data_IF_772958668621
#
_entry.id   IF_772958668621
#
_cell.length_a   1.000
_cell.length_b   1.000
_cell.length_c   1.000
_cell.angle_alpha   90.00
_cell.angle_beta   90.00
_cell.angle_gamma   90.00
#
_symmetry.space_group_name_H-M   'P 1'
#
loop_
_entity.id
_entity.type
_entity.pdbx_description
1 polymer ?
#
# COMPACT_ATOMS: atom_id res chain seq x y z
N UNK A 1 -11.78 37.64 -6.57
CA UNK A 1 -10.75 36.31 -5.38
C UNK A 1 -11.50 37.21 -4.31
N UNK A 2 -11.54 36.80 -2.77
CA UNK A 2 -11.81 37.26 -1.87
C UNK A 2 -10.28 37.21 -0.84
N UNK A 3 -9.89 38.53 -0.41
CA UNK A 3 -8.16 39.03 0.01
C UNK A 3 -9.11 39.11 1.67
N UNK A 4 -7.93 38.32 2.82
CA UNK A 4 -7.59 38.32 3.71
C UNK A 4 -6.23 38.90 3.98
N UNK A 5 -6.14 38.53 5.58
CA UNK A 5 -4.54 39.35 6.07
C UNK A 5 -4.87 37.97 7.62
N UNK A 6 -3.22 37.60 7.49
CA UNK A 6 -3.05 37.03 8.40
C UNK A 6 -3.09 38.06 9.74
N UNK A 7 -3.45 37.45 10.46
CA UNK A 7 -3.94 37.76 12.35
C UNK A 7 -3.08 37.07 13.38
N UNK A 8 -2.71 35.87 12.81
CA UNK A 8 -1.63 34.78 14.31
C UNK A 8 -1.18 33.67 13.46
N UNK A 9 -0.18 33.85 13.90
CA UNK A 9 0.71 32.28 13.19
C UNK A 9 1.43 31.53 14.51
N UNK A 10 0.54 30.22 14.72
CA UNK A 10 0.81 29.33 15.56
C UNK A 10 1.98 28.03 15.05
N UNK A 11 3.00 27.93 14.41
CA UNK A 11 3.59 26.63 14.04
C UNK A 11 3.01 26.72 12.36
N UNK A 12 2.49 25.39 12.60
CA UNK A 12 1.98 24.95 10.89
C UNK A 12 0.73 25.72 10.60
N UNK A 13 -0.25 26.49 12.34
CA UNK A 13 -1.57 27.23 12.08
C UNK A 13 -1.65 28.52 11.80
N UNK A 14 -2.26 29.25 10.70
CA UNK A 14 -2.70 30.42 10.67
C UNK A 14 -3.96 30.63 10.35
N UNK A 15 -4.36 31.82 11.45
CA UNK A 15 -5.90 32.46 11.14
C UNK A 15 -5.59 33.45 10.32
N UNK A 16 -6.48 33.96 9.60
CA UNK A 16 -6.74 34.66 8.40
C UNK A 16 -8.14 35.57 8.80
N UNK A 17 -8.04 36.75 8.71
CA UNK A 17 -9.09 37.44 9.03
C UNK A 17 -9.58 38.24 7.09
N UNK A 18 -10.30 37.90 7.19
CA UNK A 18 -11.33 38.59 5.74
C UNK A 18 -12.73 39.39 6.32
N UNK A 19 -12.63 40.23 5.13
CA UNK A 19 -13.43 42.03 5.22
C UNK A 19 -14.72 41.02 4.40
N UNK A 20 -15.30 41.13 4.79
CA UNK A 20 -16.87 40.82 4.44
C UNK A 20 -18.10 39.68 5.29
N UNK A 21 -18.95 39.84 4.59
CA UNK A 21 -20.03 38.34 5.17
C UNK A 21 -19.99 37.17 4.99
N UNK A 22 -18.80 37.22 3.57
CA UNK A 22 -18.84 35.61 3.03
C UNK A 22 -17.11 35.39 3.72
N UNK A 23 -17.07 34.41 4.34
CA UNK A 23 -15.72 33.17 4.54
C UNK A 23 -15.60 32.13 3.60
N UNK A 24 -14.12 31.88 3.66
CA UNK A 24 -13.97 30.68 3.35
C UNK A 24 -14.51 29.94 3.53
N UNK A 25 -14.60 28.73 2.45
CA UNK A 25 -15.11 26.76 3.05
C UNK A 25 -13.90 26.77 3.71
N UNK A 26 -14.74 25.42 4.38
CA UNK A 26 -13.72 24.06 5.23
C UNK A 26 -12.94 23.56 3.87
N UNK A 27 -11.72 23.43 3.67
CA UNK A 27 -10.86 23.40 2.69
C UNK A 27 -10.80 23.66 1.50
N UNK A 28 -11.05 25.10 1.34
CA UNK A 28 -10.60 26.16 0.48
C UNK A 28 -9.16 26.20 0.47
N UNK A 29 -8.61 26.49 -0.78
CA UNK A 29 -7.04 26.53 -0.23
C UNK A 29 -6.66 27.94 -0.56
N UNK A 30 -5.88 28.69 0.41
CA UNK A 30 -5.82 29.97 0.86
C UNK A 30 -4.44 30.09 -0.14
N UNK A 31 -3.65 30.69 -0.36
CA UNK A 31 -2.59 31.25 -1.13
C UNK A 31 -1.89 32.88 -0.14
N UNK A 32 -0.85 32.54 -0.01
CA UNK A 32 0.15 33.88 0.95
C UNK A 32 0.78 34.99 -0.43
N UNK A 33 0.10 36.21 -0.44
CA UNK A 33 0.47 36.82 -1.57
C UNK A 33 2.23 36.67 -1.84
N UNK A 34 2.49 37.07 -0.90
CA UNK A 34 4.31 37.50 -0.78
C UNK A 34 5.16 35.97 -0.75
N UNK A 35 4.37 35.20 -0.68
CA UNK A 35 4.81 33.42 -0.73
C UNK A 35 4.38 32.49 -2.01
N UNK A 36 5.18 31.26 -2.03
CA UNK A 36 4.20 30.15 -2.68
C UNK A 36 3.30 29.35 -1.51
N UNK A 37 3.28 29.90 -0.12
CA UNK A 37 2.86 29.12 0.64
C UNK A 37 1.02 29.14 0.39
N UNK A 38 0.51 28.03 0.37
CA UNK A 38 -1.00 27.71 0.60
C UNK A 38 -1.33 27.05 1.94
N UNK A 39 -2.36 27.59 2.59
CA UNK A 39 -3.01 27.36 3.72
C UNK A 39 -4.47 26.53 3.42
N UNK A 40 -4.50 25.67 3.55
CA UNK A 40 -5.68 24.82 3.98
C UNK A 40 -6.71 24.80 4.89
N UNK A 41 -7.98 25.76 4.64
CA UNK A 41 -8.84 26.25 5.94
C UNK A 41 -9.30 25.03 6.66
N UNK A 42 -9.40 24.84 7.71
CA UNK A 42 -9.79 23.73 8.32
C UNK A 42 -10.60 24.28 9.37
N UNK A 43 -10.99 25.29 10.23
CA UNK A 43 -12.33 25.34 10.90
C UNK A 43 -12.26 27.39 10.55
N UNK A 44 -12.98 27.70 10.74
CA UNK A 44 -13.86 29.13 10.59
C UNK A 44 -13.68 29.03 12.64
N UNK A 45 -13.03 30.64 12.70
CA UNK A 45 -12.80 30.90 14.16
C UNK A 45 -13.73 32.28 14.30
N UNK A 46 -15.08 32.30 15.00
CA UNK A 46 -15.68 33.75 14.96
C UNK A 46 -16.30 34.02 13.14
N UNK A 47 -16.76 35.21 13.92
CA UNK A 47 -17.40 35.88 12.49
C UNK A 47 -16.48 36.48 11.60
N UNK A 48 -15.19 36.60 11.36
CA UNK A 48 -14.45 37.00 10.35
C UNK A 48 -13.13 36.05 10.39
N UNK A 49 -12.96 35.45 10.87
CA UNK A 49 -11.37 34.53 10.48
C UNK A 49 -11.60 33.46 10.65
N UNK A 50 -11.22 32.80 10.03
CA UNK A 50 -11.22 31.05 9.32
C UNK A 50 -9.40 30.76 9.58
N UNK A 51 -9.32 29.46 10.34
CA UNK A 51 -8.45 28.77 10.76
C UNK A 51 -7.58 27.85 9.93
N UNK A 52 -6.65 28.04 9.34
CA UNK A 52 -6.12 27.06 8.17
C UNK A 52 -4.70 26.34 9.14
N UNK A 53 -4.12 25.26 8.12
CA UNK A 53 -3.20 24.51 8.12
C UNK A 53 -2.06 24.89 7.11
N UNK A 54 -1.01 25.02 7.22
CA UNK A 54 -0.20 25.27 5.90
C UNK A 54 0.53 24.02 5.34
N UNK A 55 0.51 23.90 4.04
CA UNK A 55 1.09 23.13 3.31
C UNK A 55 2.77 23.24 2.80
N UNK A 56 3.16 23.68 4.06
CA UNK A 56 4.70 24.01 3.85
C UNK A 56 5.46 25.19 5.15
N UNK A 57 6.74 25.34 5.01
CA UNK A 57 7.00 26.33 6.49
C UNK A 57 6.46 27.12 6.33
N UNK A 58 5.79 27.57 7.82
CA UNK A 58 5.59 28.94 8.21
C UNK A 58 6.20 29.54 8.05
N UNK A 59 7.49 29.24 8.00
CA UNK A 59 9.08 30.37 8.33
C UNK A 59 8.43 32.03 7.65
N UNK A 60 8.56 33.25 8.54
CA UNK A 60 8.83 33.93 7.51
C UNK A 60 7.63 34.69 7.46
N UNK A 61 6.20 33.84 7.59
CA UNK A 61 5.22 34.69 7.76
C UNK A 61 5.00 35.66 9.06
N UNK A 62 4.12 36.48 8.85
CA UNK A 62 3.77 38.03 9.31
C UNK A 62 2.50 38.56 9.75
N UNK A 63 2.11 39.08 10.44
CA UNK A 63 0.47 39.44 10.62
C UNK A 63 0.55 40.83 9.82
N UNK A 64 -0.52 40.90 9.05
CA UNK A 64 -0.92 41.52 8.24
C UNK A 64 -0.36 41.04 6.66
N UNK A 65 0.34 40.54 6.46
CA UNK A 65 0.28 39.70 5.16
C UNK A 65 -0.93 39.49 4.25
N UNK A 66 -0.99 39.98 3.27
CA UNK A 66 -1.85 39.61 1.89
C UNK A 66 -1.80 38.03 1.62
N UNK A 67 -3.74 37.71 2.04
CA UNK A 67 -3.99 36.44 1.54
C UNK A 67 -5.12 36.00 0.87
N UNK A 68 -5.05 35.39 -0.72
CA UNK A 68 -6.02 35.16 -1.58
C UNK A 68 -6.28 34.12 -1.27
N UNK A 69 -8.07 34.02 -0.99
CA UNK A 69 -9.07 32.57 -1.39
C UNK A 69 -8.89 32.35 -2.93
N UNK A 70 -8.32 31.40 -2.90
CA UNK A 70 -8.97 30.69 -4.65
C UNK A 70 -9.90 30.02 -5.13
N UNK A 71 -11.13 29.94 -3.84
CA UNK A 71 -12.43 29.61 -3.76
C UNK A 71 -12.85 28.38 -4.32
N UNK A 72 -11.79 27.48 -4.50
CA UNK A 72 -11.98 25.72 -4.02
C UNK A 72 -10.62 25.29 -3.70
N UNK A 73 -11.04 23.97 -2.96
CA UNK A 73 -10.06 23.11 -2.40
C UNK A 73 -8.70 23.03 -3.17
N UNK A 74 -7.63 22.24 -2.77
CA UNK A 74 -6.16 22.33 -3.28
C UNK A 74 -6.57 21.10 -4.95
N UNK A 75 -6.09 21.23 -5.58
CA UNK A 75 -6.64 21.19 -6.95
C UNK A 75 -4.80 19.94 -7.75
N UNK A 76 -4.95 18.95 -8.24
CA UNK A 76 -3.69 18.21 -8.34
C UNK A 76 -3.83 17.90 -9.83
N UNK A 77 -2.65 17.54 -10.69
CA UNK A 77 -2.29 17.62 -11.95
C UNK A 77 -2.68 15.80 -12.47
N UNK A 78 -3.50 15.61 -13.21
CA UNK A 78 -4.11 13.96 -13.05
C UNK A 78 -3.81 13.66 -14.80
N UNK A 79 -3.72 12.40 -14.90
CA UNK A 79 -3.74 11.52 -16.09
C UNK A 79 -2.20 11.36 -16.43
N UNK A 80 -1.67 10.63 -17.75
CA UNK A 80 -0.80 10.04 -18.18
C UNK A 80 0.63 10.84 -17.75
N UNK A 81 0.62 12.71 -18.03
CA UNK A 81 1.45 12.87 -17.69
C UNK A 81 1.99 12.84 -16.29
N UNK A 82 1.42 12.77 -15.26
CA UNK A 82 1.83 12.18 -14.03
C UNK A 82 2.52 11.22 -14.05
N UNK A 83 2.44 10.24 -14.84
CA UNK A 83 3.26 8.72 -14.94
C UNK A 83 4.82 8.72 -14.76
N UNK A 84 5.95 7.83 -14.54
CA UNK A 84 7.04 8.37 -14.18
C UNK A 84 7.42 9.95 -13.16
N UNK A 85 6.84 10.39 -13.05
CA UNK A 85 7.01 11.84 -12.19
C UNK A 85 6.88 11.73 -10.39
N UNK A 86 7.46 12.50 -10.01
CA UNK A 86 7.37 12.89 -8.15
C UNK A 86 6.68 14.19 -8.19
N UNK A 87 5.54 14.01 -7.31
CA UNK A 87 4.95 15.61 -7.25
C UNK A 87 4.99 15.80 -5.43
N UNK A 88 5.39 16.66 -5.02
CA UNK A 88 4.67 17.33 -3.67
C UNK A 88 3.27 16.90 -3.23
N UNK A 89 2.72 17.15 -2.20
CA UNK A 89 1.10 17.11 -1.66
C UNK A 89 0.28 18.53 -2.70
N UNK A 90 0.92 19.23 -3.25
CA UNK A 90 0.25 20.18 -3.83
C UNK A 90 0.10 19.79 -5.38
N UNK A 91 1.10 18.76 -5.71
CA UNK A 91 0.74 18.41 -7.17
C UNK A 91 1.73 19.09 -8.19
N UNK A 92 3.23 19.51 -7.48
CA UNK A 92 4.16 20.16 -8.00
C UNK A 92 5.01 19.16 -8.44
N UNK A 93 5.82 19.30 -9.59
CA UNK A 93 6.91 18.13 -9.84
C UNK A 93 8.15 18.31 -9.40
N UNK A 94 8.68 17.56 -8.19
CA UNK A 94 10.30 17.98 -7.31
C UNK A 94 11.09 17.07 -8.09
N UNK A 95 11.13 16.26 -9.14
CA UNK A 95 11.95 15.26 -9.74
C UNK A 95 13.33 15.82 -10.73
N UNK A 96 12.64 17.11 -10.64
CA UNK A 96 13.50 18.32 -11.85
C UNK A 96 13.49 18.07 -13.02
N UNK A 97 12.84 16.80 -13.47
CA UNK A 97 12.47 16.69 -15.15
C UNK A 97 11.87 17.86 -15.75
N UNK A 98 11.61 18.94 -15.23
CA UNK A 98 10.50 20.38 -15.88
C UNK A 98 9.31 20.22 -15.09
N UNK A 99 7.74 20.96 -15.99
CA UNK A 99 6.84 21.16 -15.37
C UNK A 99 6.08 19.97 -16.26
N UNK A 100 5.04 19.81 -15.39
CA UNK A 100 4.08 18.85 -16.08
C UNK A 100 3.09 19.47 -16.64
N UNK A 101 2.87 19.03 -18.20
CA UNK A 101 2.20 19.80 -18.49
C UNK A 101 0.69 18.75 -18.51
N UNK A 102 -0.06 18.63 -17.51
CA UNK A 102 -1.26 17.84 -17.55
C UNK A 102 -2.46 18.51 -18.14
N UNK A 103 -3.21 17.51 -18.95
CA UNK A 103 -4.92 18.26 -19.60
C UNK A 103 -5.71 18.50 -18.27
N UNK A 104 -5.42 18.30 -17.00
CA UNK A 104 -6.57 18.24 -15.98
C UNK A 104 -6.55 18.24 -14.67
N UNK A 105 -6.75 18.65 -13.81
CA UNK A 105 -6.69 19.32 -12.58
C UNK A 105 -7.96 18.47 -11.84
N UNK A 106 -7.25 17.78 -10.61
CA UNK A 106 -8.64 17.53 -9.50
C UNK A 106 -8.55 18.01 -8.34
N UNK A 107 -9.72 17.81 -8.17
CA UNK A 107 -9.74 18.48 -6.15
C UNK A 107 -9.23 17.02 -5.52
N UNK A 108 -8.68 17.31 -4.21
CA UNK A 108 -7.80 16.17 -3.25
C UNK A 108 -9.17 15.81 -2.84
N UNK A 109 -10.17 16.69 -2.08
CA UNK A 109 -11.24 16.71 -1.43
C UNK A 109 -12.50 15.91 -2.43
N UNK A 110 -12.56 14.73 -2.53
CA UNK A 110 -13.65 13.80 -3.29
C UNK A 110 -14.62 13.47 -2.14
N UNK A 111 -15.56 13.13 -2.57
CA UNK A 111 -17.12 11.69 -2.17
C UNK A 111 -16.11 10.51 -2.69
N UNK A 112 -16.48 9.24 -1.55
CA UNK A 112 -16.56 8.00 -2.13
C UNK A 112 -17.40 8.35 -3.31
N UNK A 113 -17.09 7.58 -4.21
CA UNK A 113 -18.43 6.48 -5.15
C UNK A 113 -19.51 6.60 -4.28
N UNK A 114 -20.85 6.92 -5.16
CA UNK A 114 -22.19 6.42 -4.84
C UNK A 114 -21.92 5.25 -4.79
N UNK A 115 -23.36 4.53 -4.06
CA UNK A 115 -23.67 3.41 -3.82
C UNK A 115 -24.31 2.87 -5.36
N UNK A 116 -24.70 3.33 -6.41
CA UNK A 116 -25.22 2.86 -7.38
C UNK A 116 -23.72 2.99 -8.51
N UNK A 117 -22.64 3.50 -8.20
CA UNK A 117 -21.49 3.72 -8.81
C UNK A 117 -20.99 2.13 -8.69
N UNK A 118 -20.75 1.51 -7.31
CA UNK A 118 -20.15 0.11 -7.03
C UNK A 118 -20.29 -0.64 -8.01
N UNK A 119 -19.38 -1.54 -8.05
CA UNK A 119 -19.30 -2.83 -8.36
C UNK A 119 -20.21 -4.18 -7.67
N UNK A 120 -20.90 -4.32 -8.72
CA UNK A 120 -22.04 -5.60 -7.97
C UNK A 120 -21.09 -6.92 -7.46
N UNK A 121 -20.09 -7.14 -7.82
CA UNK A 121 -19.45 -8.49 -7.60
C UNK A 121 -18.21 -7.74 -7.58
N UNK A 122 -16.94 -8.94 -6.38
CA UNK A 122 -15.71 -8.09 -6.45
C UNK A 122 -14.76 -9.83 -7.47
N UNK A 123 -14.02 -9.12 -8.56
CA UNK A 123 -13.39 -9.73 -9.06
C UNK A 123 -12.10 -10.07 -8.02
N UNK A 124 -11.45 -11.51 -8.64
CA UNK A 124 -10.26 -11.44 -8.05
C UNK A 124 -9.26 -10.67 -8.39
N UNK A 125 -7.79 -10.45 -8.01
CA UNK A 125 -7.00 -9.87 -8.74
C UNK A 125 -5.50 -10.24 -8.78
N UNK A 126 -5.31 -11.28 -9.58
CA UNK A 126 -4.38 -12.36 -9.98
C UNK A 126 -2.96 -11.85 -10.27
N UNK A 127 -2.07 -11.85 -8.96
CA UNK A 127 -0.98 -11.32 -8.94
C UNK A 127 0.12 -11.72 -9.76
N UNK A 128 -0.02 -13.56 -9.54
CA UNK A 128 1.24 -13.61 -10.81
C UNK A 128 2.52 -14.25 -9.50
N UNK A 129 2.04 -13.73 -8.22
CA UNK A 129 3.05 -14.48 -7.04
C UNK A 129 2.28 -15.84 -6.63
N UNK A 130 2.84 -16.49 -5.96
CA UNK A 130 1.84 -18.03 -5.99
C UNK A 130 1.84 -17.62 -4.01
N UNK A 131 2.42 -17.33 -3.34
CA UNK A 131 2.39 -17.28 -1.91
C UNK A 131 0.93 -16.14 -1.78
N UNK A 132 0.93 -15.25 -2.34
CA UNK A 132 -0.37 -14.37 -2.50
C UNK A 132 -1.67 -14.92 -2.96
N UNK A 133 -1.65 -15.54 -4.00
CA UNK A 133 -2.70 -15.88 -4.96
C UNK A 133 -3.02 -17.02 -4.18
N UNK A 134 -2.37 -17.11 -3.65
CA UNK A 134 -3.08 -19.43 -3.27
C UNK A 134 -3.44 -18.98 -1.54
N UNK A 135 -2.48 -18.34 -0.86
CA UNK A 135 -3.11 -18.25 0.68
C UNK A 135 -3.44 -16.56 0.99
N UNK A 136 -3.75 -15.68 0.65
CA UNK A 136 -4.25 -14.22 0.88
C UNK A 136 -4.41 -13.37 -0.61
N UNK A 137 -5.46 -14.38 -1.22
CA UNK A 137 -6.28 -13.45 -2.47
C UNK A 137 -6.46 -12.24 -2.57
N UNK A 138 -5.96 -11.39 -3.57
CA UNK A 138 -6.20 -10.30 -3.64
C UNK A 138 -7.99 -9.70 -4.20
N UNK A 139 -9.00 -8.88 -3.70
CA UNK A 139 -9.95 -8.65 -4.62
C UNK A 139 -9.81 -7.62 -5.41
N UNK A 140 -9.67 -7.49 -6.58
CA UNK A 140 -10.04 -6.20 -7.23
C UNK A 140 -10.45 -4.98 -6.60
N UNK A 141 -10.45 -3.88 -6.22
CA UNK A 141 -10.95 -2.63 -5.20
C UNK A 141 -10.61 -2.83 -3.86
N UNK A 142 -9.89 -4.09 -3.25
CA UNK A 142 -9.75 -4.36 -2.07
C UNK A 142 -8.47 -3.40 -1.22
N UNK A 143 -9.05 -3.62 -0.41
CA UNK A 143 -7.64 -2.88 0.54
C UNK A 143 -6.73 -4.35 1.46
N UNK A 144 -5.45 -4.24 1.25
CA UNK A 144 -4.39 -4.80 1.82
C UNK A 144 -3.62 -4.43 2.80
N UNK A 145 -3.46 -5.14 3.66
CA UNK A 145 -2.23 -4.24 4.71
C UNK A 145 -1.04 -5.21 4.27
N UNK A 146 0.14 -4.71 4.12
CA UNK A 146 1.53 -4.89 3.82
C UNK A 146 2.27 -4.78 5.35
N UNK A 147 2.19 -6.00 5.88
CA UNK A 147 3.24 -6.35 7.29
C UNK A 147 4.73 -6.57 7.51
N UNK A 148 5.41 -6.01 8.01
CA UNK A 148 6.76 -6.40 8.06
C UNK A 148 8.14 -5.18 8.58
N UNK A 149 8.97 -6.15 8.80
CA UNK A 149 10.28 -5.30 9.43
C UNK A 149 10.99 -4.92 8.56
N UNK A 150 11.67 -3.96 8.77
CA UNK A 150 12.89 -3.59 7.96
C UNK A 150 13.68 -4.86 7.24
N UNK A 151 14.19 -4.64 5.86
CA UNK A 151 15.01 -5.96 5.07
C UNK A 151 14.54 -7.09 4.60
N UNK A 152 13.04 -7.27 4.81
CA UNK A 152 12.56 -8.44 4.59
C UNK A 152 11.33 -8.41 3.37
N UNK A 153 12.47 -7.23 2.36
CA UNK A 153 11.68 -6.75 0.91
C UNK A 153 10.72 -6.83 0.69
N UNK A 154 10.00 -5.86 1.36
CA UNK A 154 8.89 -4.51 1.14
C UNK A 154 8.81 -3.81 0.12
N UNK A 155 9.82 -3.15 -0.35
CA UNK A 155 9.91 -2.50 -1.47
C UNK A 155 9.95 -3.65 -2.91
N UNK A 156 10.63 -4.26 -2.85
CA UNK A 156 10.68 -5.49 -4.05
C UNK A 156 9.25 -6.46 -4.13
N UNK A 157 8.50 -6.01 -3.34
CA UNK A 157 7.63 -7.06 -3.33
C UNK A 157 6.79 -6.19 -4.04
N UNK A 158 6.42 -4.30 -3.95
CA UNK A 158 5.67 -3.56 -4.39
C UNK A 158 5.86 -3.34 -5.62
N UNK A 159 6.97 -3.16 -5.99
CA UNK A 159 7.55 -3.12 -7.34
C UNK A 159 6.96 -4.18 -8.22
N UNK A 160 7.63 -5.56 -7.85
CA UNK A 160 6.57 -6.80 -8.54
C UNK A 160 5.11 -6.96 -8.91
N UNK A 161 4.50 -6.43 -7.88
CA UNK A 161 3.18 -5.67 -8.00
C UNK A 161 3.02 -5.01 -8.75
N UNK A 162 3.66 -3.87 -9.39
CA UNK A 162 3.33 -2.57 -9.93
C UNK A 162 4.07 -3.23 -11.19
N UNK A 163 4.79 -4.19 -11.88
CA UNK A 163 5.25 -4.67 -12.83
C UNK A 163 4.20 -5.91 -13.26
N UNK A 164 4.05 -6.57 -12.42
CA UNK A 164 3.07 -7.48 -13.32
C UNK A 164 1.59 -6.67 -13.30
N UNK A 165 1.06 -5.80 -12.93
CA UNK A 165 -0.23 -4.68 -12.85
C UNK A 165 -0.35 -4.50 -14.51
N UNK A 166 0.94 -3.58 -14.23
CA UNK A 166 1.08 -2.87 -15.46
C UNK A 166 1.40 -3.91 -17.22
N UNK A 167 1.94 -4.90 -16.94
CA UNK A 167 2.39 -5.97 -18.07
C UNK A 167 0.73 -6.73 -18.23
N UNK A 168 0.47 -7.30 -17.33
CA UNK A 168 -0.26 -8.41 -17.39
C UNK A 168 -2.07 -7.94 -17.14
N UNK A 169 -2.67 -7.13 -17.01
CA UNK A 169 -3.43 -5.98 -16.42
C UNK A 169 -3.73 -4.86 -17.33
N UNK A 170 -2.63 -3.92 -17.69
CA UNK A 170 -2.51 -3.11 -18.53
C UNK A 170 -3.14 -1.89 -17.86
N UNK A 171 -2.63 -1.98 -15.96
CA UNK A 171 -3.12 -1.44 -15.37
C UNK A 171 -2.11 -0.24 -15.02
N UNK A 172 -2.10 0.43 -14.24
CA UNK A 172 -1.54 1.72 -13.77
C UNK A 172 -1.14 1.54 -12.41
N UNK A 173 0.01 2.31 -11.44
CA UNK A 173 0.01 2.69 -9.72
C UNK A 173 0.37 3.98 -10.01
N UNK A 174 -0.19 4.15 -8.15
CA UNK A 174 0.49 5.71 -7.47
C UNK A 174 0.69 5.03 -6.11
N UNK A 175 2.06 5.56 -6.02
CA UNK A 175 2.28 5.67 -4.59
C UNK A 175 2.74 6.64 -3.89
N UNK A 176 2.12 6.91 -2.83
CA UNK A 176 1.82 7.81 -1.68
C UNK A 176 2.67 7.47 -0.55
N UNK A 177 4.27 8.41 -0.62
CA UNK A 177 4.75 8.01 0.48
C UNK A 177 4.26 9.69 1.60
N UNK A 178 3.97 8.80 2.65
CA UNK A 178 3.13 9.29 3.82
C UNK A 178 4.57 9.50 4.73
N UNK A 179 4.92 10.45 5.21
CA UNK A 179 6.03 10.82 6.10
C UNK A 179 7.46 9.50 6.51
N UNK A 180 7.48 9.30 5.26
CA UNK A 180 8.71 8.92 4.45
C UNK A 180 10.07 9.67 4.63
N UNK A 181 11.42 8.99 4.50
CA UNK A 181 12.44 9.36 4.53
C UNK A 181 13.21 9.79 3.41
N UNK A 182 13.59 10.84 3.08
CA UNK A 182 13.48 11.37 1.66
C UNK A 182 14.75 10.25 1.09
N UNK A 183 15.67 9.96 2.04
CA UNK A 183 16.35 8.94 1.33
C UNK A 183 15.50 7.68 0.81
N UNK A 184 14.62 7.16 1.31
CA UNK A 184 14.03 6.28 1.13
C UNK A 184 13.26 6.13 -0.54
N UNK A 185 12.44 7.58 -0.14
CA UNK A 185 11.95 7.94 -1.60
C UNK A 185 13.03 8.29 -2.52
N UNK A 186 13.99 8.34 -2.38
CA UNK A 186 14.87 8.34 -3.49
C UNK A 186 15.28 7.21 -4.34
N UNK A 187 16.21 6.32 -3.10
CA UNK A 187 16.19 5.00 -3.46
C UNK A 187 15.42 4.21 -4.23
N UNK A 188 13.78 4.74 -3.50
CA UNK A 188 13.08 3.48 -4.58
C UNK A 188 12.56 4.27 -5.56
N UNK A 189 12.64 5.74 -5.99
CA UNK A 189 12.73 6.59 -7.48
C UNK A 189 13.65 5.26 -8.26
N UNK A 190 15.20 5.57 -7.94
CA UNK A 190 16.03 4.97 -8.66
C UNK A 190 15.71 3.02 -9.20
N UNK A 191 15.66 2.51 -8.05
CA UNK A 191 15.47 1.02 -8.27
C UNK A 191 13.97 0.91 -9.08
N UNK A 192 13.15 1.72 -9.19
CA UNK A 192 12.17 1.43 -9.88
C UNK A 192 12.30 2.05 -11.09
N UNK A 193 13.01 3.04 -11.75
CA UNK A 193 13.94 2.77 -13.11
C UNK A 193 14.53 1.58 -13.68
N UNK A 194 15.54 1.39 -12.74
CA UNK A 194 16.75 0.53 -12.80
C UNK A 194 15.67 -1.07 -13.48
N UNK A 195 14.50 -0.69 -12.92
CA UNK A 195 13.15 -2.14 -13.06
C UNK A 195 12.73 -1.96 -14.03
N UNK A 196 12.87 -1.12 -14.66
CA UNK A 196 11.81 -0.53 -15.95
C UNK A 196 10.34 -0.10 -16.25
N UNK A 197 10.28 0.10 -14.58
CA UNK A 197 8.77 0.44 -14.06
C UNK A 197 8.24 1.07 -13.82
N UNK A 198 9.35 2.70 -14.18
CA UNK A 198 9.12 3.93 -13.47
C UNK A 198 7.72 4.35 -14.39
N UNK A 199 7.79 4.42 -15.66
CA UNK A 199 6.75 4.90 -16.53
C UNK A 199 5.75 4.42 -16.28
N UNK A 200 4.92 3.18 -15.33
CA UNK A 200 3.51 2.89 -15.18
C UNK A 200 3.44 3.15 -14.08
N UNK A 201 3.97 4.02 -12.95
CA UNK A 201 3.64 4.82 -11.87
C UNK A 201 3.97 5.94 -11.88
N UNK A 202 2.89 6.76 -11.03
CA UNK A 202 3.05 7.91 -10.02
C UNK A 202 3.15 8.22 -8.97
N UNK A 203 4.30 8.58 -8.65
CA UNK A 203 4.60 9.04 -6.86
C UNK A 203 4.49 10.09 -6.32
N UNK A 204 4.02 10.22 -4.94
CA UNK A 204 3.53 11.61 -4.56
C UNK A 204 4.30 11.52 -3.45
N UNK A 205 5.24 12.06 -2.48
CA UNK A 205 5.73 12.27 -1.64
C UNK A 205 5.23 13.77 -0.84
N UNK A 206 4.89 12.93 0.90
CA UNK A 206 5.11 13.77 1.91
C UNK A 206 5.92 13.57 3.10
N UNK A 207 7.41 14.32 3.04
CA UNK A 207 8.24 13.35 3.46
C UNK A 207 8.32 13.88 4.95
N UNK A 208 9.04 13.26 6.13
CA UNK A 208 9.30 12.95 7.31
C UNK A 208 9.55 14.43 7.92
N UNK A 209 10.23 15.35 7.33
CA UNK A 209 10.84 16.43 7.48
C UNK A 209 9.55 17.79 7.49
N UNK A 210 8.65 17.25 6.21
CA UNK A 210 7.61 18.40 6.03
C UNK A 210 6.42 18.30 7.06
N UNK A 211 5.56 19.61 6.92
CA UNK A 211 4.38 20.18 8.12
C UNK A 211 4.04 18.86 8.02
N UNK A 212 2.80 18.58 9.31
CA UNK A 212 1.99 17.36 9.63
C UNK A 212 0.85 18.07 8.51
N UNK A 213 0.27 19.22 7.75
CA UNK A 213 -0.37 19.79 6.57
C UNK A 213 -0.53 18.14 5.54
N UNK A 214 1.13 18.50 5.02
CA UNK A 214 1.77 17.97 3.95
C UNK A 214 1.66 16.24 4.13
N UNK A 215 2.47 15.81 5.29
CA UNK A 215 1.85 14.25 5.24
C UNK A 215 0.12 13.88 6.10
N UNK A 216 -0.46 14.90 5.94
CA UNK A 216 -1.91 14.17 5.96
C UNK A 216 -2.62 14.19 4.51
N UNK A 217 -2.02 14.98 3.92
CA UNK A 217 -2.61 15.78 2.43
C UNK A 217 -2.42 14.30 1.21
N UNK A 218 -1.06 14.27 1.78
CA UNK A 218 -0.08 13.21 -0.02
C UNK A 218 -1.06 12.08 0.06
N UNK A 219 -1.54 11.21 0.62
CA UNK A 219 -2.55 10.30 0.28
C UNK A 219 -3.45 10.55 -0.10
N UNK A 220 -4.04 12.22 0.05
CA UNK A 220 -5.54 12.37 -0.58
C UNK A 220 -4.81 12.52 -2.22
N UNK A 221 -3.64 13.23 -2.32
CA UNK A 221 -3.35 14.00 -3.73
C UNK A 221 -2.91 12.28 -4.28
N UNK A 222 -2.58 11.50 -3.58
CA UNK A 222 -2.46 10.10 -4.67
C UNK A 222 -3.18 9.18 -4.94
N UNK A 223 -4.13 9.21 -3.84
CA UNK A 223 -5.58 8.95 -4.16
C UNK A 223 -6.17 9.53 -5.76
N UNK A 224 -6.32 10.75 -5.36
CA UNK A 224 -6.84 11.41 -6.56
C UNK A 224 -6.41 11.54 -7.91
N UNK A 225 -5.47 11.21 -8.02
CA UNK A 225 -4.47 11.01 -8.92
C UNK A 225 -4.75 9.47 -9.42
N UNK A 226 -5.42 8.13 -8.66
CA UNK A 226 -5.45 6.91 -8.75
C UNK A 226 -6.88 6.82 -9.25
N UNK A 227 -7.47 7.41 -8.51
CA UNK A 227 -8.98 7.56 -9.18
C UNK A 227 -9.35 8.42 -10.57
N UNK A 228 -8.30 9.31 -11.41
CA UNK A 228 -8.32 9.35 -12.69
C UNK A 228 -8.54 8.21 -13.47
N UNK A 229 -7.62 7.21 -13.03
CA UNK A 229 -7.18 6.03 -13.85
C UNK A 229 -8.06 5.02 -13.84
N UNK A 230 -8.93 4.87 -12.60
CA UNK A 230 -10.07 4.37 -12.24
C UNK A 230 -11.36 4.55 -13.07
N UNK A 231 -11.38 5.98 -12.60
CA UNK A 231 -12.89 6.72 -13.84
C UNK A 231 -12.56 6.50 -15.35
N UNK A 232 -11.26 6.04 -15.86
CA UNK A 232 -11.50 5.90 -17.43
C UNK A 232 -11.12 4.36 -17.31
N UNK A 233 -11.38 3.65 -16.73
CA UNK A 233 -11.76 1.81 -17.35
C UNK A 233 -10.90 1.15 -16.35
N UNK A 234 -9.61 1.63 -16.14
CA UNK A 234 -8.46 0.97 -15.38
C UNK A 234 -8.39 0.06 -13.99
N UNK A 235 -8.19 -0.73 -14.32
CA UNK A 235 -7.83 -1.38 -12.67
C UNK A 235 -6.11 -0.78 -12.21
N UNK A 236 -5.85 0.20 -10.90
CA UNK A 236 -5.19 0.74 -10.36
C UNK A 236 -5.10 0.01 -8.89
N UNK A 237 -3.91 0.23 -9.02
CA UNK A 237 -2.68 -0.04 -7.78
C UNK A 237 -2.86 1.17 -7.20
N UNK A 238 -2.91 1.39 -5.57
CA UNK A 238 -2.52 2.36 -5.13
C UNK A 238 -1.90 2.19 -3.32
N UNK A 239 -0.48 2.29 -3.58
CA UNK A 239 0.56 2.16 -2.20
C UNK A 239 0.23 3.39 -1.61
N UNK A 240 0.52 2.88 -0.49
CA UNK A 240 0.44 3.85 0.77
C UNK A 240 1.58 3.15 1.80
N UNK A 241 2.52 4.13 1.82
CA UNK A 241 3.76 3.67 2.36
C UNK A 241 3.77 4.78 3.88
N UNK A 242 3.62 5.16 4.46
CA UNK A 242 2.72 4.12 5.52
C UNK A 242 1.43 5.27 6.34
N UNK A 243 0.34 3.86 6.38
CA UNK A 243 -0.56 4.85 6.80
C UNK A 243 -0.93 4.99 8.43
N UNK A 244 -0.27 4.13 8.96
CA UNK A 244 0.08 4.56 10.66
C UNK A 244 0.52 6.09 10.62
N UNK A 245 1.74 6.30 9.67
CA UNK A 245 2.04 7.95 9.62
C UNK A 245 1.09 8.82 8.95
N UNK A 246 -0.02 8.64 7.93
CA UNK A 246 -1.17 9.10 7.73
C UNK A 246 -1.59 9.67 9.14
N UNK A 247 -2.12 8.85 10.04
CA UNK A 247 -2.47 8.86 11.39
C UNK A 247 -1.92 9.79 11.83
N UNK A 248 -1.19 9.40 12.58
CA UNK A 248 0.32 10.41 13.22
C UNK A 248 -0.14 11.98 12.66
N UNK A 249 -0.06 12.13 11.65
CA UNK A 249 -0.27 13.55 11.43
C UNK A 249 -1.60 14.23 11.44
N UNK A 250 -2.18 13.35 11.10
CA UNK A 250 -4.25 14.02 11.71
C UNK A 250 -4.02 13.87 13.42
N UNK A 251 -3.26 13.14 14.24
CA UNK A 251 -3.23 13.16 15.73
C UNK A 251 -2.39 15.20 15.48
N UNK A 252 -1.38 14.83 14.89
CA UNK A 252 -0.67 16.29 15.03
C UNK A 252 -1.07 17.59 14.43
N UNK A 253 -1.90 17.68 13.63
CA UNK A 253 -3.27 18.80 13.12
C UNK A 253 -4.46 18.80 14.20
N UNK A 254 -4.83 17.93 14.36
CA UNK A 254 -5.65 18.11 15.81
C UNK A 254 -5.41 18.63 16.79
N UNK A 255 -4.16 18.20 17.61
CA UNK A 255 -3.86 19.05 18.76
C UNK A 255 -3.35 20.51 18.14
N UNK A 256 -2.72 20.44 16.66
CA UNK A 256 -2.30 22.02 16.91
C UNK A 256 -3.81 23.01 16.46
N UNK A 257 -4.91 22.16 16.64
CA UNK A 257 -6.17 23.00 16.10
C UNK A 257 -6.61 23.06 17.08
N UNK A 258 -6.44 22.89 18.87
CA UNK A 258 -6.86 22.72 19.64
C UNK A 258 -7.96 21.39 20.48
N UNK A 259 -8.22 20.82 19.36
CA UNK A 259 -8.91 19.50 19.82
C UNK A 259 -8.49 18.76 20.74
N UNK A 260 -9.35 18.20 21.95
CA UNK A 260 -9.42 18.00 22.97
C UNK A 260 -9.12 15.79 21.97
N UNK A 261 -8.05 15.73 22.61
CA UNK A 261 -7.56 14.25 22.20
C UNK A 261 -8.51 12.81 22.71
N UNK A 262 -8.58 12.07 22.19
CA UNK A 262 -9.20 10.57 22.47
C UNK A 262 -8.52 9.87 23.52
N UNK A 263 -8.82 8.33 23.19
CA UNK A 263 -7.88 7.53 23.95
C UNK A 263 -6.21 7.45 23.80
N UNK A 264 -5.59 7.24 24.09
CA UNK A 264 -3.75 7.18 24.01
C UNK A 264 -3.31 7.90 23.69
N UNK A 265 -4.84 9.44 23.23
CA UNK A 265 -3.89 10.63 22.40
C UNK A 265 -3.85 11.03 21.39
N UNK A 266 -4.81 10.16 20.13
CA UNK A 266 -5.40 10.29 18.98
C UNK A 266 -6.43 11.38 18.83
N UNK A 267 -6.59 12.12 17.92
CA UNK A 267 -7.99 12.60 17.31
C UNK A 267 -9.38 12.20 17.61
N UNK A 268 -10.43 12.72 18.10
CA UNK A 268 -11.25 12.01 18.38
C UNK A 268 -11.91 12.17 16.92
N UNK A 269 -11.88 12.49 15.65
CA UNK A 269 -12.12 11.96 14.48
C UNK A 269 -11.09 10.76 13.97
N UNK A 270 -10.79 10.13 14.58
CA UNK A 270 -9.35 8.77 14.05
C UNK A 270 -10.40 8.08 12.85
N UNK A 271 -11.71 7.75 13.43
CA UNK A 271 -12.74 6.94 12.17
C UNK A 271 -13.16 7.48 11.02
N UNK A 272 -13.35 8.92 11.52
CA UNK A 272 -14.36 9.87 10.47
C UNK A 272 -13.11 9.53 9.13
N UNK A 273 -11.63 10.45 10.04
CA UNK A 273 -10.43 10.56 8.85
C UNK A 273 -10.10 9.55 8.17
N UNK A 274 -9.91 8.41 8.71
CA UNK A 274 -9.54 6.84 8.19
C UNK A 274 -10.61 6.72 7.32
N UNK A 275 -11.80 6.99 7.27
CA UNK A 275 -13.15 6.12 6.46
C UNK A 275 -13.02 7.20 5.14
N UNK A 276 -12.44 8.07 5.27
CA UNK A 276 -13.00 9.30 4.03
C UNK A 276 -11.42 8.69 3.08
N UNK A 277 -10.76 8.60 3.44
CA UNK A 277 -9.68 7.76 2.51
C UNK A 277 -9.98 6.18 2.12
N UNK A 278 -10.38 5.50 2.93
CA UNK A 278 -10.70 3.94 2.95
C UNK A 278 -11.51 3.96 2.09
N UNK A 279 -12.74 4.65 2.34
CA UNK A 279 -14.11 4.38 1.53
C UNK A 279 -13.73 5.02 -0.58
N UNK A 280 -13.12 5.65 -0.44
CA UNK A 280 -12.78 6.12 -1.76
C UNK A 280 -11.59 4.94 -2.37
N UNK A 281 -11.07 4.40 -2.20
CA UNK A 281 -10.18 3.17 -2.54
C UNK A 281 -11.70 1.42 -2.66
N UNK A 282 -12.08 1.62 -3.80
CA UNK A 282 -13.21 0.58 -4.04
C UNK A 282 -13.04 0.39 -5.49
N UNK A 283 -13.72 -0.65 -6.30
CA UNK A 283 -14.47 -1.15 -7.93
C UNK A 283 -15.61 -0.18 -7.92
N UNK A 284 -15.47 0.71 -9.04
CA UNK A 284 -16.52 1.02 -9.42
C UNK A 284 -16.76 0.04 -10.76
N UNK A 285 -18.15 0.59 -11.96
CA UNK A 285 -18.67 0.02 -12.99
C UNK A 285 -17.83 -0.08 -13.96
N UNK A 286 -16.95 1.05 -13.84
CA UNK A 286 -16.05 1.51 -15.32
C UNK A 286 -14.24 0.67 -14.71
N UNK A 287 -14.15 0.89 -13.50
CA UNK A 287 -12.84 0.56 -13.00
C UNK A 287 -12.42 0.26 -12.07
N UNK A 288 -11.06 -0.27 -11.13
CA UNK A 288 -10.67 -0.38 -9.64
C UNK A 288 -9.58 0.40 -9.11
N UNK A 289 -9.51 0.64 -7.68
CA UNK A 289 -8.48 0.52 -7.02
C UNK A 289 -8.64 -0.31 -5.97
N UNK A 290 -7.23 -0.69 -5.96
CA UNK A 290 -6.63 -1.67 -4.88
C UNK A 290 -5.53 -1.36 -4.22
N UNK A 291 -6.13 -1.22 -2.95
CA UNK A 291 -4.49 -0.34 -2.41
C UNK A 291 -3.95 -1.24 -1.50
N UNK A 292 -2.44 -1.33 -1.56
CA UNK A 292 -1.27 -1.78 -0.84
C UNK A 292 -1.01 -0.87 0.56
N UNK A 293 -1.20 -1.17 1.62
CA UNK A 293 -1.18 0.49 2.43
C UNK A 293 -0.11 -0.66 3.34
N UNK A 294 1.20 -0.84 3.40
CA UNK A 294 2.00 -0.91 4.79
C UNK A 294 1.89 0.12 6.05
N UNK A 295 1.79 -1.37 7.02
CA UNK A 295 1.31 -1.05 8.39
C UNK A 295 2.12 -0.92 9.84
N UNK A 296 2.34 -0.08 10.36
CA UNK A 296 3.53 -0.27 11.21
C UNK A 296 2.73 -0.39 12.56
N UNK A 297 2.68 -1.02 13.41
CA UNK A 297 2.23 -1.74 14.39
C UNK A 297 3.03 -1.29 15.92
N UNK A 298 2.37 0.27 16.37
CA UNK A 298 3.26 0.08 17.94
C UNK A 298 3.83 -0.94 18.80
N UNK A 299 4.74 -1.14 19.56
CA UNK A 299 5.06 -1.99 20.32
C UNK A 299 4.30 -3.36 20.07
N UNK A 300 4.20 -3.72 18.80
CA UNK A 300 3.62 -5.04 18.57
C UNK A 300 1.74 -4.83 18.59
N UNK A 301 1.70 -3.92 19.53
CA UNK A 301 0.19 -3.59 19.66
C UNK A 301 -0.83 -3.78 19.06
N UNK A 302 -1.68 -4.96 18.54
CA UNK A 302 -2.51 -4.76 17.33
C UNK A 302 -3.81 -3.90 18.16
N UNK A 303 -4.30 -3.40 19.64
CA UNK A 303 -4.90 -2.98 20.43
C UNK A 303 -5.10 -1.71 20.09
N UNK A 304 -3.79 -1.05 20.02
CA UNK A 304 -3.76 0.56 19.23
C UNK A 304 -4.80 0.88 18.42
N UNK A 305 -5.49 1.77 18.82
CA UNK A 305 -6.95 3.25 17.92
C UNK A 305 -6.42 2.92 16.90
N UNK A 306 -5.17 3.23 16.16
CA UNK A 306 -4.50 3.64 15.02
C UNK A 306 -4.45 2.20 13.82
N UNK A 307 -3.68 0.81 14.52
CA UNK A 307 -3.52 -0.17 13.60
C UNK A 307 -5.21 -0.95 13.95
N UNK A 308 -5.76 -0.32 15.07
CA UNK A 308 -7.37 -1.21 15.23
C UNK A 308 -8.05 -0.82 14.06
N UNK A 309 -8.13 0.31 13.77
CA UNK A 309 -9.14 1.44 13.32
C UNK A 309 -9.14 1.19 11.31
N UNK A 310 -7.00 0.91 10.91
CA UNK A 310 -6.68 0.36 9.60
C UNK A 310 -7.57 -0.93 9.12
N UNK A 311 -7.57 -2.02 10.42
CA UNK A 311 -7.71 -3.54 10.26
C UNK A 311 -8.97 -3.35 10.26
N UNK A 312 -10.00 -2.55 10.84
CA UNK A 312 -11.28 -2.99 9.97
C UNK A 312 -11.69 -2.60 8.64
N UNK A 313 -10.76 -1.92 8.03
CA UNK A 313 -11.12 -1.80 6.88
C UNK A 313 -10.58 -2.77 5.74
N UNK A 314 -9.49 -3.65 6.23
CA UNK A 314 -8.79 -4.58 5.52
C UNK A 314 -9.06 -5.38 4.77
N UNK A 315 -9.29 -5.50 3.78
CA UNK A 315 -9.60 -6.95 3.21
C UNK A 315 -8.80 -8.24 3.21
N UNK A 316 -7.75 -7.85 2.79
CA UNK A 316 -6.05 -8.97 3.34
C UNK A 316 -5.44 -8.49 3.89
N UNK A 317 -4.66 -9.43 4.40
CA UNK A 317 -3.28 -8.95 5.61
C UNK A 317 -1.90 -9.93 5.01
N UNK A 318 -1.11 -9.26 4.12
CA UNK A 318 0.02 -10.10 4.02
C UNK A 318 1.43 -9.70 4.77
N UNK A 319 1.70 -10.44 5.70
CA UNK A 319 2.75 -10.80 6.83
C UNK A 319 4.05 -11.01 6.20
N UNK A 320 5.03 -10.44 5.90
CA UNK A 320 6.21 -10.66 5.75
C UNK A 320 7.19 -10.97 7.03
N UNK A 321 8.09 -12.11 7.02
CA UNK A 321 8.60 -13.06 7.63
C UNK A 321 9.82 -13.12 7.91
N UNK A 322 10.66 -12.16 8.98
CA UNK A 322 12.05 -12.21 9.14
C UNK A 322 13.21 -13.62 8.89
N UNK A 323 12.06 -14.70 9.81
CA UNK A 323 12.82 -15.86 9.37
C UNK A 323 12.89 -16.99 8.28
N UNK A 324 11.57 -16.06 7.36
CA UNK A 324 11.26 -16.82 5.97
C UNK A 324 12.50 -15.94 5.53
N UNK A 325 12.80 -14.88 5.31
CA UNK A 325 13.91 -14.55 4.54
C UNK A 325 15.28 -14.94 5.18
N UNK A 326 15.74 -15.28 6.35
CA UNK A 326 16.56 -15.94 6.94
C UNK A 326 17.02 -17.04 5.77
N UNK A 327 16.32 -17.89 5.63
CA UNK A 327 15.90 -19.30 5.14
C UNK A 327 16.33 -19.22 3.68
N UNK A 328 16.49 -17.56 3.44
CA UNK A 328 16.39 -17.42 1.04
C UNK A 328 15.23 -18.17 1.02
N UNK A 329 14.23 -17.50 1.40
CA UNK A 329 13.34 -18.04 0.80
C UNK A 329 12.51 -16.63 0.79
N UNK A 330 12.37 -16.32 -1.18
CA UNK A 330 11.99 -14.92 -1.02
C UNK A 330 10.70 -14.98 -2.44
N UNK A 331 9.66 -14.44 -2.32
CA UNK A 331 9.08 -13.45 -1.32
C UNK A 331 8.83 -14.16 0.22
N UNK A 332 9.38 -13.42 1.00
CA UNK A 332 9.61 -13.75 2.76
C UNK A 332 8.17 -13.27 3.25
N UNK A 333 7.42 -13.83 2.73
CA UNK A 333 5.36 -13.91 3.03
C UNK A 333 5.28 -15.08 3.73
N UNK A 334 5.21 -14.66 4.87
CA UNK A 334 4.63 -15.93 5.83
C UNK A 334 2.91 -16.16 5.25
N UNK A 335 2.84 -17.39 5.03
CA UNK A 335 1.60 -18.55 4.48
C UNK A 335 0.66 -18.69 5.30
N UNK A 336 1.06 -19.03 6.73
CA UNK A 336 0.03 -18.89 8.23
C UNK A 336 -0.23 -17.79 8.57
N UNK A 337 0.63 -16.74 8.75
CA UNK A 337 -0.06 -15.40 9.68
C UNK A 337 -0.60 -14.24 8.00
N UNK A 338 -0.66 -14.81 7.05
CA UNK A 338 -1.11 -13.89 5.56
C UNK A 338 -2.52 -14.06 5.57
N UNK A 339 -3.28 -13.40 5.50
CA UNK A 339 -4.84 -13.85 5.42
C UNK A 339 -5.61 -13.02 4.37
N UNK A 340 -6.83 -13.75 4.05
CA UNK A 340 -7.68 -12.56 2.90
C UNK A 340 -9.24 -12.88 2.91
N UNK A 341 -9.92 -12.06 3.08
CA UNK A 341 -11.91 -12.64 3.20
C UNK A 341 -11.87 -13.28 2.06
N UNK A 342 -11.12 -13.04 0.76
CA UNK A 342 -11.36 -13.49 -0.51
C UNK A 342 -10.81 -15.60 -0.17
N UNK A 343 -10.50 -15.80 0.60
CA UNK A 343 -10.16 -17.40 0.48
C UNK A 343 -11.25 -17.73 1.06
N UNK A 344 -12.39 -17.82 0.72
CA UNK A 344 -13.78 -18.25 0.84
C UNK A 344 -14.30 -19.53 -0.23
N UNK A 345 -14.73 -20.49 -0.18
CA UNK A 345 -15.08 -21.64 -1.38
C UNK A 345 -15.94 -20.63 -2.13
N UNK A 346 -16.98 -20.08 -1.73
CA UNK A 346 -17.73 -19.36 -2.78
C UNK A 346 -16.74 -18.36 -3.43
N UNK A 347 -16.13 -17.81 -3.15
CA UNK A 347 -14.79 -16.64 -3.93
C UNK A 347 -14.36 -17.34 -5.07
N UNK A 348 -13.44 -17.86 -4.53
CA UNK A 348 -12.29 -19.29 -5.56
C UNK A 348 -12.59 -20.07 -5.44
N UNK A 349 -13.64 -20.83 -5.25
CA UNK A 349 -13.92 -22.32 -5.86
C UNK A 349 -13.42 -22.86 -4.97
N UNK A 350 -13.87 -24.32 -4.88
CA UNK A 350 -13.95 -25.55 -3.82
C UNK A 350 -12.16 -25.75 -3.71
N UNK A 351 -11.73 -26.36 -4.96
CA UNK A 351 -10.09 -26.69 -5.76
C UNK A 351 -9.57 -25.67 -4.50
N UNK A 352 -9.41 -24.29 -5.17
CA UNK A 352 -8.05 -23.73 -4.82
C UNK A 352 -8.35 -23.71 -3.11
N UNK A 353 -9.39 -23.54 -2.53
CA UNK A 353 -9.94 -23.48 -0.88
C UNK A 353 -9.01 -24.65 -0.13
N UNK A 354 -9.74 -25.44 -0.96
CA UNK A 354 -9.13 -27.18 -0.19
C UNK A 354 -7.47 -26.82 -0.50
N UNK A 355 -7.27 -26.54 -1.42
CA UNK A 355 -5.61 -27.02 -1.53
C UNK A 355 -4.79 -25.73 -0.72
N UNK A 356 -5.29 -24.34 -0.76
CA UNK A 356 -4.83 -23.37 0.25
C UNK A 356 -5.00 -23.92 1.72
N UNK A 357 -5.94 -24.46 2.46
CA UNK A 357 -6.27 -25.30 3.29
C UNK A 357 -5.36 -26.41 3.49
N UNK A 358 -4.93 -27.27 2.91
CA UNK A 358 -4.27 -28.06 3.40
C UNK A 358 -2.80 -27.54 3.02
N UNK A 359 -2.24 -26.73 2.14
CA UNK A 359 -1.11 -26.17 2.53
C UNK A 359 -1.02 -25.76 3.90
N UNK A 360 -1.60 -24.87 4.04
CA UNK A 360 -1.62 -24.18 5.55
C UNK A 360 -1.72 -25.27 6.91
N UNK A 361 -3.12 -26.53 6.99
CA UNK A 361 -2.47 -27.14 7.80
C UNK A 361 -1.06 -27.96 8.19
N UNK A 362 -0.66 -28.45 6.67
CA UNK A 362 0.26 -29.03 6.83
C UNK A 362 1.73 -28.42 7.23
N UNK A 363 1.71 -26.84 6.63
CA UNK A 363 2.62 -25.79 7.09
C UNK A 363 2.51 -25.75 9.03
N UNK A 364 0.68 -25.55 9.17
CA UNK A 364 0.85 -25.68 10.74
C UNK A 364 1.65 -26.77 11.50
N UNK A 365 1.10 -27.91 11.24
CA UNK A 365 1.83 -29.21 11.87
C UNK A 365 2.96 -29.26 11.25
N UNK A 366 3.79 -28.97 10.76
CA UNK A 366 5.38 -28.46 10.24
C UNK A 366 5.85 -27.79 11.76
N UNK A 367 5.35 -26.59 11.36
CA UNK A 367 6.07 -25.82 12.73
C UNK A 367 5.50 -26.33 14.05
N UNK A 368 4.99 -26.93 14.74
CA UNK A 368 4.50 -27.63 16.05
C UNK A 368 5.31 -28.96 15.97
N UNK A 369 5.86 -29.45 14.89
CA UNK A 369 6.95 -30.65 15.01
C UNK A 369 8.23 -30.31 14.77
N UNK A 370 8.61 -28.90 14.81
CA UNK A 370 10.00 -28.42 14.51
C UNK A 370 10.79 -28.42 15.94
N UNK A 371 10.24 -28.04 16.98
CA UNK A 371 10.87 -28.15 18.49
C UNK A 371 10.99 -29.44 18.76
N UNK A 372 10.23 -30.82 18.20
CA UNK A 372 10.04 -32.19 18.44
C UNK A 372 11.64 -32.38 17.59
N UNK A 373 11.28 -32.17 16.46
CA UNK A 373 12.87 -32.50 15.59
C UNK A 373 14.42 -32.21 16.04
N UNK A 374 14.19 -30.97 16.57
CA UNK A 374 14.92 -30.16 17.40
C UNK A 374 15.61 -31.14 18.33
N UNK A 375 15.12 -31.64 19.12
CA UNK A 375 15.47 -32.29 20.47
C UNK A 375 15.65 -33.94 20.36
N UNK A 376 14.56 -33.98 19.53
CA UNK A 376 14.75 -35.82 19.21
C UNK A 376 15.63 -36.18 17.94
N UNK A 377 15.62 -35.23 16.96
CA UNK A 377 16.05 -35.79 15.77
C UNK A 377 14.36 -36.40 14.59
N UNK A 378 14.75 -36.85 13.53
CA UNK A 378 14.00 -36.78 12.60
C UNK A 378 13.28 -38.56 12.85
N UNK A 379 14.56 -39.10 13.26
CA UNK A 379 14.05 -40.64 13.18
C UNK A 379 12.99 -41.02 14.62
N UNK A 380 12.74 -40.52 15.22
CA UNK A 380 11.90 -40.54 16.30
C UNK A 380 10.47 -40.09 15.92
N UNK A 381 10.29 -39.52 14.62
CA UNK A 381 8.79 -39.22 14.18
C UNK A 381 8.53 -40.17 13.67
N UNK A 382 6.79 -40.57 13.38
CA UNK A 382 6.30 -41.70 12.90
C UNK A 382 6.64 -41.37 11.43
N UNK A 383 6.01 -42.31 10.89
CA UNK A 383 6.19 -42.25 8.73
C UNK A 383 5.36 -41.16 8.31
N UNK A 384 4.64 -40.94 8.48
CA UNK A 384 3.10 -40.17 8.15
C UNK A 384 3.52 -38.73 9.07
N UNK A 385 4.42 -38.12 9.91
CA UNK A 385 4.40 -37.28 10.15
C UNK A 385 6.26 -36.96 9.31
N UNK A 386 6.71 -37.95 8.74
CA UNK A 386 8.23 -37.61 8.18
C UNK A 386 7.81 -37.29 7.15
N UNK A 387 6.69 -38.06 6.04
CA UNK A 387 6.38 -37.38 4.65
C UNK A 387 5.61 -36.13 5.08
N UNK A 388 4.98 -35.60 6.26
CA UNK A 388 4.22 -34.76 6.05
C UNK A 388 5.14 -33.32 6.33
N UNK A 389 6.06 -33.69 6.91
CA UNK A 389 7.51 -32.59 7.51
C UNK A 389 8.20 -32.28 5.75
N UNK A 390 8.28 -33.54 4.93
CA UNK A 390 9.64 -33.72 3.46
C UNK A 390 8.38 -33.19 2.41
N UNK A 391 7.07 -33.21 2.94
CA UNK A 391 6.36 -32.48 1.63
C UNK A 391 5.89 -30.72 2.59
N UNK A 392 6.19 -30.45 3.64
CA UNK A 392 5.92 -29.03 4.07
C UNK A 392 6.87 -28.55 3.95
N UNK A 393 8.24 -29.15 3.71
CA UNK A 393 9.78 -28.07 2.91
C UNK A 393 9.55 -27.78 1.80
N UNK A 394 9.22 -29.14 0.68
CA UNK A 394 8.59 -28.57 -0.47
C UNK A 394 7.88 -27.98 -0.83
N UNK A 395 6.39 -27.72 -0.22
CA UNK A 395 6.28 -26.50 -0.23
C UNK A 395 6.45 -24.86 0.44
N UNK A 396 7.17 -25.01 1.23
CA UNK A 396 7.70 -24.00 1.59
C UNK A 396 8.79 -23.51 0.44
N UNK A 397 9.35 -24.29 -0.39
CA UNK A 397 10.77 -23.94 -1.05
C UNK A 397 10.20 -23.75 -2.51
N UNK A 398 8.75 -24.17 -2.48
CA UNK A 398 8.13 -23.89 -3.62
C UNK A 398 7.44 -22.19 -3.98
N UNK A 399 6.62 -22.16 -2.31
CA UNK A 399 6.49 -20.62 -2.47
C UNK A 399 7.34 -19.81 -2.53
N UNK A 400 8.89 -19.94 -3.04
CA UNK A 400 10.06 -19.09 -3.67
C UNK A 400 9.59 -18.92 -4.32
N UNK A 401 10.06 -17.91 -5.62
CA UNK A 401 9.79 -17.07 -6.80
C UNK A 401 10.15 -16.44 -7.07
N UNK A 402 11.21 -16.62 -8.18
CA UNK A 402 12.12 -15.24 -8.46
C UNK A 402 11.03 -14.10 -9.53
N UNK A 403 11.47 -12.66 -8.85
CA UNK A 403 11.03 -11.66 -9.49
C UNK A 403 11.80 -11.14 -10.39
N UNK A 404 11.27 -10.38 -11.28
CA UNK A 404 11.54 -9.73 -12.73
C UNK A 404 12.13 -8.31 -12.11
N UNK A 405 11.86 -7.63 -10.99
CA UNK A 405 12.72 -6.60 -10.51
C UNK A 405 13.69 -6.80 -9.74
N UNK A 406 14.00 -8.31 -9.20
CA UNK A 406 15.22 -9.09 -8.62
C UNK A 406 16.10 -9.09 -9.19
N UNK A 407 16.04 -9.32 -10.64
CA UNK A 407 16.88 -10.08 -11.54
C UNK A 407 18.25 -8.78 -11.59
N UNK A 408 18.09 -7.99 -11.39
CA UNK A 408 19.31 -6.63 -10.95
C UNK A 408 20.39 -7.74 -10.21
N UNK A 409 19.95 -7.73 -8.98
CA UNK A 409 20.75 -8.43 -8.08
C UNK A 409 20.57 -9.91 -8.03
N UNK A 410 19.86 -10.66 -8.66
CA UNK A 410 20.19 -12.05 -8.33
C UNK A 410 20.48 -12.45 -9.53
N UNK A 411 20.37 -12.03 -10.86
CA UNK A 411 20.92 -12.61 -12.22
C UNK A 411 19.90 -13.82 -12.57
N UNK A 412 19.04 -13.75 -11.38
CA UNK A 412 17.66 -14.99 -12.10
C UNK A 412 16.43 -14.53 -12.70
N UNK A 413 16.35 -14.82 -13.93
CA UNK A 413 15.12 -14.45 -14.76
C UNK A 413 13.87 -14.42 -14.22
N UNK A 414 12.80 -13.70 -14.31
CA UNK A 414 11.80 -13.39 -12.70
C UNK A 414 10.72 -14.31 -13.53
N UNK A 415 9.61 -14.87 -12.97
CA UNK A 415 8.67 -15.67 -13.18
C UNK A 415 6.71 -15.21 -12.92
N UNK A 416 6.10 -14.85 -13.88
CA UNK A 416 4.82 -14.93 -13.28
C UNK A 416 4.34 -16.29 -13.30
N UNK A 417 3.61 -16.67 -11.98
CA UNK A 417 2.95 -17.78 -12.36
C UNK A 417 1.29 -17.54 -12.11
N UNK A 418 0.59 -18.44 -13.01
CA UNK A 418 -0.82 -17.87 -13.16
C UNK A 418 -1.48 -18.62 -11.73
N UNK A 419 -2.28 -18.37 -11.30
CA UNK A 419 -3.31 -18.99 -10.20
C UNK A 419 -3.39 -20.60 -10.45
N UNK A 420 -3.59 -21.14 -11.70
CA UNK A 420 -3.94 -22.04 -12.16
C UNK A 420 -2.82 -23.31 -12.08
N UNK A 421 -1.28 -22.85 -12.45
CA UNK A 421 -0.57 -23.47 -12.23
C UNK A 421 -0.18 -23.50 -10.80
N UNK A 422 -0.03 -22.65 -10.46
CA UNK A 422 -0.23 -22.22 -8.46
C UNK A 422 -0.95 -23.80 -7.87
N UNK A 423 -2.04 -23.54 -8.06
CA UNK A 423 -2.88 -24.40 -7.50
C UNK A 423 -2.39 -26.34 -8.12
N UNK A 424 -2.14 -26.21 -9.02
CA UNK A 424 -1.53 -27.63 -9.49
C UNK A 424 -0.65 -27.71 -9.00
N UNK A 425 1.22 -27.16 -8.71
CA UNK A 425 1.97 -27.64 -8.24
C UNK A 425 1.14 -27.58 -6.90
N UNK A 426 0.51 -27.21 -5.91
CA UNK A 426 0.75 -27.61 -4.09
C UNK A 426 -0.21 -28.67 -4.27
N UNK A 427 -1.22 -28.74 -5.08
CA UNK A 427 -2.40 -30.14 -5.19
C UNK A 427 -1.01 -31.34 -5.21
N UNK A 428 -0.07 -31.08 -6.77
CA UNK A 428 0.60 -32.55 -6.80
C UNK A 428 1.36 -32.73 -5.63
N UNK A 429 1.80 -31.54 -4.59
CA UNK A 429 2.72 -31.69 -3.79
C UNK A 429 2.45 -32.22 -2.57
N UNK A 430 1.07 -32.08 -2.44
CA UNK A 430 0.25 -32.33 -0.99
C UNK A 430 -0.15 -33.63 -1.31
N UNK A 431 -0.55 -34.31 -2.62
CA UNK A 431 -1.12 -35.37 -2.91
C UNK A 431 0.14 -36.80 -2.76
N UNK A 432 1.54 -36.02 -2.85
CA UNK A 432 2.11 -36.91 -2.48
C UNK A 432 3.18 -37.72 -3.97
N UNK A 433 2.63 -37.01 -5.05
CA UNK A 433 2.83 -37.40 -6.53
C UNK A 433 4.20 -36.76 -7.15
N UNK A 434 4.91 -36.46 -5.81
CA UNK A 434 6.25 -35.48 -5.96
C UNK A 434 7.13 -35.76 -4.45
N UNK A 435 6.32 -36.83 -4.11
CA UNK A 435 7.24 -37.19 -2.96
C UNK A 435 8.86 -38.06 -2.99
N UNK A 436 9.06 -38.30 -4.20
CA UNK A 436 10.65 -38.52 -4.87
C UNK A 436 11.59 -37.69 -5.57
N UNK A 437 10.47 -36.59 -5.58
CA UNK A 437 10.88 -35.41 -6.27
C UNK A 437 12.36 -34.73 -5.23
N UNK A 438 14.10 -33.93 -5.44
CA UNK A 438 14.51 -33.75 -4.23
C UNK A 438 14.10 -32.43 -3.94
N UNK A 439 14.45 -31.81 -2.32
CA UNK A 439 13.50 -30.86 -1.97
C UNK A 439 14.10 -29.46 -2.89
N UNK A 440 15.53 -29.46 -3.47
CA UNK A 440 16.46 -28.33 -4.17
C UNK A 440 15.17 -27.93 -5.34
N UNK A 441 14.58 -28.69 -5.51
CA UNK A 441 13.95 -28.65 -7.08
C UNK A 441 12.95 -27.88 -7.25
N UNK A 442 12.44 -27.69 -6.05
CA UNK A 442 11.14 -26.61 -6.02
C UNK A 442 11.74 -25.02 -5.10
N UNK A 443 13.02 -24.68 -5.07
CA UNK A 443 14.04 -23.75 -4.76
C UNK A 443 13.68 -22.69 -6.40
N UNK A 444 12.87 -21.68 -5.60
CA UNK A 444 12.98 -20.43 -7.33
C UNK A 444 12.28 -21.35 -8.39
N UNK A 445 11.81 -21.81 -7.87
CA UNK A 445 10.77 -22.46 -9.49
C UNK A 445 9.55 -21.58 -9.24
N UNK A 446 9.46 -21.62 -10.74
CA UNK A 446 7.74 -21.06 -11.28
C UNK A 446 6.85 -21.78 -10.98
N UNK A 447 7.08 -22.63 -11.86
CA UNK A 447 5.25 -23.86 -11.77
C UNK A 447 5.84 -25.17 -11.43
N UNK A 448 5.48 -25.97 -11.69
CA UNK A 448 5.85 -27.51 -11.31
C UNK A 448 6.62 -27.81 -12.44
N UNK A 449 6.03 -27.54 -13.96
CA UNK A 449 6.87 -28.18 -14.69
C UNK A 449 8.49 -27.69 -14.94
N UNK A 450 8.79 -26.87 -14.31
CA UNK A 450 10.37 -26.20 -14.04
C UNK A 450 10.81 -27.10 -12.80
N UNK A 451 9.82 -27.46 -11.93
CA UNK A 451 10.77 -28.07 -10.66
C UNK A 451 10.76 -29.51 -11.35
N UNK A 452 10.02 -29.73 -12.19
CA UNK A 452 10.38 -31.45 -13.10
C UNK A 452 11.78 -30.96 -13.47
N UNK A 453 12.16 -29.50 -14.63
CA UNK A 453 13.10 -29.79 -15.00
C UNK A 453 14.20 -29.80 -14.28
N UNK A 454 13.97 -28.99 -12.74
CA UNK A 454 15.57 -28.69 -12.45
C UNK A 454 15.70 -30.27 -11.66
N UNK A 455 14.87 -31.08 -11.18
CA UNK A 455 15.28 -32.26 -10.49
C UNK A 455 15.92 -33.09 -12.07
N UNK A 456 15.89 -33.26 -13.36
CA UNK A 456 16.79 -34.30 -13.78
C UNK A 456 17.88 -33.45 -13.39
N UNK A 457 18.74 -31.91 -12.98
CA UNK A 457 19.88 -31.65 -12.88
C UNK A 457 20.43 -32.26 -11.51
N UNK A 458 19.74 -32.64 -10.96
CA UNK A 458 19.91 -33.68 -9.39
C UNK A 458 20.07 -34.86 -9.38
N UNK A 459 19.40 -35.30 -10.18
CA UNK A 459 19.60 -37.24 -10.48
C UNK A 459 20.66 -37.32 -11.32
N UNK A 460 21.71 -36.63 -12.17
CA UNK A 460 22.91 -36.92 -12.23
C UNK A 460 24.23 -37.09 -11.42
#
# INVERSE_FOLDING_TARGET
>A
MMSGKIVQVIGAVVDVEFKGADLPKIYDALKVDATDLTIEVQQQVGDNTVRGIAMGSSDGLKRGMAVTNTGEPISVPVGKATLGRIFDVLGNAIDMAGPVEAEQKMVIHRQAPAFDELAASQDLLETGVKVIDLICPFAKGGKVGLFGGAGVGKTVNMMELIRNIAIEHSGYSVFAGVGERTREGNDFYYEMEESDVLDKVALVYGQMNEPPGNRLRVALTGLTMAEFFRDEGRDVLFFVDNIYRYTLAGTEVSALLGRLPSAVGYQPNLAEEMGQVQERITSTKTGSITSIQAVYVPADDLTDPAPATTFAHLDATVVLNRGIAEQGIYPAIDPLDSTSRQLDPQVVGQEHYDVARNVQQTLQRYKELKDIIAILGMDELSEEDRNLVARARKMQRFFSQPYFVAKVFTGEDGRYVPLKETIRGFKMIASGELDDIPEKAFMYAGDIDEVLENAKKYQG
#
